data_IF_506464194719
#
_entry.id   IF_506464194719
#
_cell.length_a   1.000
_cell.length_b   1.000
_cell.length_c   1.000
_cell.angle_alpha   90.00
_cell.angle_beta   90.00
_cell.angle_gamma   90.00
#
_symmetry.space_group_name_H-M   'P 1'
#
loop_
_entity.id
_entity.type
_entity.pdbx_description
1 polymer ?
#
# COMPACT_ATOMS: atom_id res chain seq x y z
N UNK A 1 -4.72 -5.74 -25.16
CA UNK A 1 -4.09 -4.33 -23.76
C UNK A 1 -4.75 -4.14 -22.78
N UNK A 2 -5.89 -5.45 -22.12
CA UNK A 2 -6.62 -5.88 -21.28
C UNK A 2 -5.59 -6.00 -20.15
N UNK A 3 -4.66 -7.39 -20.37
CA UNK A 3 -3.39 -8.19 -19.93
C UNK A 3 -2.58 -6.96 -19.29
N UNK A 4 -2.47 -5.89 -20.24
CA UNK A 4 -1.28 -4.98 -19.23
C UNK A 4 -1.26 -4.19 -18.37
N UNK A 5 -2.89 -3.76 -17.78
CA UNK A 5 -3.50 -3.22 -16.89
C UNK A 5 -2.76 -3.86 -15.63
N UNK A 6 -3.37 -5.19 -15.94
CA UNK A 6 -3.64 -5.89 -15.04
C UNK A 6 -2.24 -6.58 -14.67
N UNK A 7 -1.04 -6.11 -15.63
CA UNK A 7 0.64 -6.32 -15.19
C UNK A 7 1.26 -5.24 -14.42
N UNK A 8 0.60 -3.91 -14.62
CA UNK A 8 1.43 -2.54 -13.89
C UNK A 8 0.65 -2.91 -12.83
N UNK A 9 -0.76 -3.38 -12.36
CA UNK A 9 -1.40 -3.33 -11.25
C UNK A 9 -1.38 -4.72 -10.56
N UNK A 10 0.48 -4.74 -10.64
CA UNK A 10 0.24 -6.17 -9.68
C UNK A 10 0.91 -5.73 -8.34
N UNK A 11 0.12 -5.06 -7.27
CA UNK A 11 -0.94 -4.84 -6.95
C UNK A 11 -1.05 -3.88 -6.35
N UNK A 12 -1.90 -2.47 -6.76
CA UNK A 12 -2.07 -1.56 -5.74
C UNK A 12 -2.47 -2.17 -4.56
N UNK A 13 -3.82 -2.98 -4.50
CA UNK A 13 -4.31 -3.83 -3.47
C UNK A 13 -3.12 -4.73 -3.08
N UNK A 14 -2.15 -5.13 -3.75
CA UNK A 14 -1.99 -6.21 -2.65
C UNK A 14 -0.30 -5.23 -1.80
N UNK A 15 0.02 -4.10 -2.52
CA UNK A 15 1.27 -3.53 -1.80
C UNK A 15 0.35 -2.64 -0.58
N UNK A 16 -1.01 -2.35 -0.79
CA UNK A 16 -1.60 -2.12 0.26
C UNK A 16 -1.68 -2.98 1.80
N UNK A 17 -1.98 -3.80 1.61
CA UNK A 17 -2.15 -5.27 2.06
C UNK A 17 -0.85 -5.66 3.26
N UNK A 18 0.10 -5.88 1.72
CA UNK A 18 1.47 -5.86 2.63
C UNK A 18 1.74 -4.23 3.66
N UNK A 19 1.68 -3.24 2.56
CA UNK A 19 1.90 -1.99 3.92
C UNK A 19 1.05 -1.83 5.33
N UNK A 20 -0.08 -1.83 5.11
CA UNK A 20 -0.72 -2.08 6.50
C UNK A 20 -0.34 -3.58 7.25
N UNK A 21 -0.21 -4.80 6.80
CA UNK A 21 0.28 -5.68 7.67
C UNK A 21 1.99 -5.45 8.44
N UNK A 22 2.96 -4.93 7.38
CA UNK A 22 4.01 -4.29 7.71
C UNK A 22 4.12 -3.11 8.74
N UNK A 23 3.23 -2.39 8.49
CA UNK A 23 3.39 -1.24 9.53
C UNK A 23 2.76 -1.27 11.28
N UNK A 24 1.94 -2.50 11.27
CA UNK A 24 1.17 -3.01 12.53
C UNK A 24 2.55 -3.86 12.84
N UNK A 25 2.97 -4.63 12.54
CA UNK A 25 4.19 -5.91 12.60
C UNK A 25 5.52 -5.20 13.88
N UNK A 26 5.14 -5.77 14.93
CA UNK A 26 6.43 -5.06 15.75
C UNK A 26 7.95 -4.93 15.19
N UNK A 27 8.42 -3.97 15.25
CA UNK A 27 9.72 -3.75 14.82
C UNK A 27 10.82 -4.79 14.82
N UNK A 28 11.01 -5.68 16.03
CA UNK A 28 11.72 -6.57 16.50
C UNK A 28 11.85 -7.85 15.55
N UNK A 29 10.40 -8.14 14.72
CA UNK A 29 10.06 -8.96 13.94
C UNK A 29 11.09 -9.24 12.37
N UNK A 30 11.48 -7.85 12.03
CA UNK A 30 11.99 -7.47 10.59
C UNK A 30 11.12 -7.25 9.96
N UNK A 31 10.25 -7.10 9.46
CA UNK A 31 8.93 -7.33 8.18
C UNK A 31 8.90 -5.72 8.17
N UNK A 32 9.65 -5.16 8.28
CA UNK A 32 9.59 -3.69 7.70
C UNK A 32 10.39 -3.17 6.57
N UNK A 33 10.78 -4.26 6.20
CA UNK A 33 12.08 -3.76 4.63
C UNK A 33 10.90 -3.32 3.34
N UNK A 34 9.95 -3.57 3.44
CA UNK A 34 8.89 -3.00 2.44
C UNK A 34 8.00 -1.41 2.61
N UNK A 35 8.45 -1.44 3.88
CA UNK A 35 7.01 0.04 4.14
C UNK A 35 7.33 1.60 3.35
N UNK A 36 9.01 1.65 3.08
CA UNK A 36 9.14 2.82 2.66
C UNK A 36 8.51 3.18 1.34
N UNK A 37 9.19 1.80 0.30
CA UNK A 37 9.03 1.15 -0.97
C UNK A 37 7.57 1.10 -1.20
N UNK A 38 6.73 0.65 -0.13
CA UNK A 38 4.85 0.43 -0.62
C UNK A 38 4.50 1.85 -0.28
N UNK A 39 4.69 2.60 0.99
CA UNK A 39 4.40 4.13 1.07
C UNK A 39 4.30 4.85 -0.23
N UNK A 40 5.78 5.15 -0.85
CA UNK A 40 6.03 5.23 -1.48
C UNK A 40 5.41 5.49 -3.18
N UNK A 41 5.14 3.90 -3.34
CA UNK A 41 4.19 3.61 -4.75
C UNK A 41 2.82 3.85 -4.35
N UNK A 42 2.20 3.99 -3.09
CA UNK A 42 0.78 4.16 -2.96
C UNK A 42 0.48 5.62 -3.31
N UNK A 43 1.24 6.09 -2.82
CA UNK A 43 1.41 7.68 -2.85
C UNK A 43 1.17 8.09 -4.77
N UNK A 44 2.60 7.79 -5.13
CA UNK A 44 2.71 7.77 -6.73
C UNK A 44 1.51 7.52 -7.45
N UNK A 45 0.80 6.17 -6.85
CA UNK A 45 -0.17 5.57 -7.75
C UNK A 45 -1.66 6.21 -7.31
N UNK A 46 -1.94 6.60 -5.92
CA UNK A 46 -3.27 6.94 -5.84
C UNK A 46 -4.12 7.55 -6.44
N UNK A 47 -4.02 8.65 -7.49
CA UNK A 47 -4.25 9.60 -8.43
C UNK A 47 -4.98 8.82 -9.51
N UNK A 48 -3.77 7.40 -10.10
CA UNK A 48 -4.50 6.15 -11.28
C UNK A 48 -5.26 5.55 -11.05
N UNK A 49 -5.68 5.02 -9.36
CA UNK A 49 -6.52 4.16 -9.15
C UNK A 49 -8.22 4.83 -9.11
N UNK A 50 -8.43 4.27 -9.97
CA UNK A 50 -10.40 4.95 -9.95
C UNK A 50 -11.06 4.39 -8.89
N UNK A 51 -11.07 3.00 -8.73
CA UNK A 51 -11.62 2.46 -7.39
C UNK A 51 -11.55 3.63 -6.34
N UNK A 52 -12.62 3.85 -5.73
CA UNK A 52 -13.25 4.45 -4.59
C UNK A 52 -12.74 3.65 -3.56
N UNK A 53 -13.18 2.26 -3.07
CA UNK A 53 -13.20 1.35 -2.24
C UNK A 53 -11.57 1.20 -2.16
N UNK A 54 -10.37 1.12 -2.61
CA UNK A 54 -9.26 1.02 -2.71
C UNK A 54 -8.20 2.60 -2.40
N UNK A 55 -8.87 3.43 -2.90
CA UNK A 55 -8.54 4.40 -2.30
C UNK A 55 -8.88 4.96 -0.94
N UNK A 56 -9.96 4.17 -0.70
CA UNK A 56 -9.84 4.52 1.00
C UNK A 56 -9.15 3.42 1.83
N UNK A 57 -8.97 2.25 1.20
CA UNK A 57 -7.97 1.45 1.58
C UNK A 57 -6.52 1.93 1.49
N UNK A 58 -5.83 2.14 1.02
CA UNK A 58 -4.49 3.45 0.70
C UNK A 58 -4.97 4.47 1.67
N UNK A 59 -5.65 5.08 1.74
CA UNK A 59 -5.63 6.37 2.73
C UNK A 59 -5.65 5.57 4.34
N UNK A 60 -6.71 4.74 4.87
CA UNK A 60 -6.41 4.41 5.98
C UNK A 60 -5.09 3.42 6.36
N UNK A 61 -4.78 2.86 5.05
CA UNK A 61 -3.38 2.41 5.73
C UNK A 61 -2.66 3.33 5.88
N UNK A 62 -2.38 4.05 5.36
CA UNK A 62 -1.04 5.54 5.52
C UNK A 62 -1.67 5.99 6.53
N UNK A 63 -3.10 6.44 7.05
CA UNK A 63 -3.15 7.38 8.16
C UNK A 63 -2.69 6.30 9.58
N UNK A 64 -3.38 4.75 9.71
CA UNK A 64 -3.39 4.09 10.47
C UNK A 64 -1.16 4.33 10.97
N UNK A 65 -0.56 4.09 10.03
CA UNK A 65 0.89 4.32 10.59
C UNK A 65 1.03 5.74 10.56
N UNK A 66 0.84 6.81 10.81
CA UNK A 66 1.06 7.67 11.66
C UNK A 66 1.13 7.64 13.13
N UNK A 67 0.17 7.05 13.87
CA UNK A 67 -0.65 6.56 14.91
C UNK A 67 0.74 6.42 15.67
N UNK A 68 1.11 5.02 15.12
CA UNK A 68 2.05 3.92 15.78
C UNK A 68 3.20 4.71 16.05
N UNK A 69 3.37 6.40 16.28
CA UNK A 69 4.82 6.56 16.54
C UNK A 69 4.34 7.87 17.65
#
# INVERSE_FOLDING_TARGET
MENAIARDTLDVEMRVLRYAIQSNAPGFLGYNSNLQNDKAFLIANYNRVDDAALKLMITNALAAAKKSK
#
